data_IF_798535256166
#
_entry.id   IF_798535256166
#
_cell.length_a   1.000
_cell.length_b   1.000
_cell.length_c   1.000
_cell.angle_alpha   90.00
_cell.angle_beta   90.00
_cell.angle_gamma   90.00
#
_symmetry.space_group_name_H-M   'P 1'
#
loop_
_entity.id
_entity.type
_entity.pdbx_description
1 polymer ?
#
# COMPACT_ATOMS: atom_id res chain seq x y z
N UNK A 1 -17.12 8.35 14.12
CA UNK A 1 -15.60 9.27 14.52
C UNK A 1 -15.73 10.56 13.69
N UNK A 2 -15.56 11.60 14.68
CA UNK A 2 -15.53 13.68 14.22
C UNK A 2 -14.25 13.37 13.30
N UNK A 3 -14.29 13.37 12.16
CA UNK A 3 -13.08 13.33 10.81
C UNK A 3 -12.47 14.78 11.24
N UNK A 4 -11.28 14.93 11.97
CA UNK A 4 -10.85 16.05 12.39
C UNK A 4 -9.78 16.36 10.96
N UNK A 5 -8.73 17.21 11.11
CA UNK A 5 -8.08 17.72 9.58
C UNK A 5 -7.46 16.27 8.92
N UNK A 6 -7.90 16.16 7.88
CA UNK A 6 -7.85 15.50 6.71
C UNK A 6 -6.77 15.29 5.35
N UNK A 7 -5.66 14.59 5.36
CA UNK A 7 -4.75 15.11 4.48
C UNK A 7 -4.88 14.14 2.89
N UNK A 8 -4.83 14.33 2.11
CA UNK A 8 -4.85 13.43 0.75
C UNK A 8 -4.22 14.07 -0.12
N UNK A 9 -3.48 12.88 -0.43
CA UNK A 9 -1.95 12.44 -1.30
C UNK A 9 -1.94 11.75 -2.53
N UNK A 10 -2.24 12.81 -3.63
CA UNK A 10 -2.06 11.98 -4.66
C UNK A 10 -2.10 12.84 -5.60
N UNK A 11 -2.35 12.58 -7.65
CA UNK A 11 -2.77 13.08 -8.74
C UNK A 11 -4.33 13.32 -8.68
N UNK A 12 -4.33 14.70 -8.58
CA UNK A 12 -6.02 15.12 -8.88
C UNK A 12 -5.96 15.36 -10.21
N UNK A 13 -6.83 15.26 -10.87
CA UNK A 13 -7.21 16.20 -12.41
C UNK A 13 -8.68 16.68 -11.53
N UNK A 14 -8.75 17.81 -12.26
CA UNK A 14 -9.99 18.47 -11.28
C UNK A 14 -11.18 18.56 -11.72
N UNK A 15 -11.92 18.11 -10.81
CA UNK A 15 -13.53 18.06 -10.61
C UNK A 15 -14.15 19.38 -10.06
N UNK A 16 -15.24 19.80 -10.79
CA UNK A 16 -15.66 20.89 -10.07
C UNK A 16 -17.24 20.38 -9.45
N UNK A 17 -17.68 21.16 -8.92
CA UNK A 17 -19.53 20.75 -7.89
C UNK A 17 -19.85 20.44 -9.41
N UNK A 18 -20.78 19.57 -9.31
CA UNK A 18 -21.94 18.87 -10.40
C UNK A 18 -21.07 18.48 -11.70
N UNK A 19 -20.05 18.02 -11.52
CA UNK A 19 -19.52 16.99 -12.60
C UNK A 19 -19.98 15.59 -12.27
N UNK A 20 -20.26 14.87 -13.88
CA UNK A 20 -21.13 13.90 -14.19
C UNK A 20 -19.44 12.69 -13.68
N UNK A 21 -19.27 11.95 -12.05
CA UNK A 21 -18.66 11.15 -11.94
C UNK A 21 -18.03 9.96 -13.14
N UNK A 22 -19.41 9.47 -13.55
CA UNK A 22 -18.77 8.40 -14.30
C UNK A 22 -17.73 8.54 -15.52
N UNK A 23 -17.79 9.99 -15.93
CA UNK A 23 -16.82 9.90 -16.72
C UNK A 23 -15.65 10.93 -16.63
N UNK A 24 -14.87 10.71 -14.94
CA UNK A 24 -13.86 11.07 -14.57
C UNK A 24 -12.51 9.72 -14.50
N UNK A 25 -11.46 9.95 -14.97
CA UNK A 25 -10.53 8.98 -14.75
C UNK A 25 -9.72 9.42 -14.15
N UNK A 26 -9.23 8.67 -12.75
CA UNK A 26 -7.70 8.87 -12.10
C UNK A 26 -8.30 7.68 -10.42
N UNK A 27 -7.15 8.04 -10.05
CA UNK A 27 -6.76 7.10 -8.61
C UNK A 27 -7.26 8.29 -7.46
N UNK A 28 -6.86 9.33 -7.44
CA UNK A 28 -7.68 9.96 -5.87
C UNK A 28 -8.81 9.96 -5.97
N UNK A 29 -9.79 10.01 -7.04
CA UNK A 29 -11.46 10.73 -7.43
C UNK A 29 -11.83 9.53 -6.35
N UNK A 30 -11.78 8.06 -6.93
CA UNK A 30 -12.35 7.35 -5.48
C UNK A 30 -12.13 7.64 -4.47
N UNK A 31 -10.90 7.46 -3.72
CA UNK A 31 -10.67 8.31 -2.25
C UNK A 31 -11.48 9.57 -2.02
N UNK A 32 -11.77 10.48 -3.06
CA UNK A 32 -12.31 11.81 -2.38
C UNK A 32 -13.96 11.30 -2.71
N UNK A 33 -14.53 10.35 -3.70
CA UNK A 33 -15.74 9.85 -3.74
C UNK A 33 -16.19 9.07 -2.39
N UNK A 34 -15.59 8.41 -1.89
CA UNK A 34 -15.50 7.56 -0.77
C UNK A 34 -15.56 8.43 1.00
N UNK A 35 -14.77 9.44 0.51
CA UNK A 35 -15.01 10.27 1.76
C UNK A 35 -15.98 11.91 2.08
N UNK A 36 -16.74 11.80 0.29
CA UNK A 36 -17.92 12.85 0.30
C UNK A 36 -18.89 12.03 0.97
N UNK A 37 -19.01 10.59 0.53
CA UNK A 37 -20.61 9.80 0.77
C UNK A 37 -20.10 9.23 2.15
N UNK A 38 -19.31 9.85 2.80
CA UNK A 38 -19.22 9.53 4.53
C UNK A 38 -19.17 10.84 5.29
N UNK A 39 -19.43 11.97 4.77
CA UNK A 39 -20.05 13.11 5.59
C UNK A 39 -18.58 14.13 5.94
N UNK A 40 -17.90 13.69 5.22
CA UNK A 40 -16.46 14.60 5.77
C UNK A 40 -16.61 16.22 5.18
N UNK A 41 -16.63 17.36 5.74
CA UNK A 41 -16.78 18.65 5.04
C UNK A 41 -15.67 19.35 4.76
N UNK A 42 -15.76 19.59 3.22
CA UNK A 42 -14.50 20.29 2.89
C UNK A 42 -13.57 20.91 3.62
N UNK A 43 -13.94 22.03 4.53
CA UNK A 43 -13.35 23.06 4.99
C UNK A 43 -12.34 22.25 5.95
N UNK A 44 -12.23 20.97 6.57
CA UNK A 44 -11.16 20.15 7.01
C UNK A 44 -10.50 19.60 6.69
N UNK A 45 -10.22 19.75 5.05
CA UNK A 45 -9.55 18.96 4.28
C UNK A 45 -8.25 19.58 3.67
N UNK A 46 -7.21 19.35 4.30
CA UNK A 46 -5.64 19.88 3.65
C UNK A 46 -5.61 18.91 2.26
N UNK A 47 -5.12 19.44 1.11
CA UNK A 47 -5.05 18.96 -0.11
C UNK A 47 -3.79 18.93 -0.20
N UNK A 48 -2.97 18.41 -0.24
CA UNK A 48 -1.55 18.16 -1.10
C UNK A 48 -1.15 17.24 -2.13
N UNK A 49 -1.24 18.20 -3.53
CA UNK A 49 -0.89 17.51 -4.21
C UNK A 49 0.23 16.80 -5.13
N UNK A 50 0.88 15.99 -5.35
CA UNK A 50 2.29 15.79 -5.02
C UNK A 50 2.70 15.01 -7.28
N UNK A 51 4.18 15.28 -7.92
CA UNK A 51 4.26 14.85 -8.46
C UNK A 51 5.87 14.11 -8.25
N UNK A 52 6.02 13.02 -8.78
CA UNK A 52 7.12 12.25 -8.45
C UNK A 52 8.13 12.94 -7.09
N UNK A 53 9.23 12.74 -6.93
CA UNK A 53 10.06 12.73 -5.34
C UNK A 53 9.23 14.40 -4.25
N UNK A 54 8.41 15.64 -5.17
CA UNK A 54 8.18 16.46 -4.21
C UNK A 54 7.47 16.04 -3.29
N UNK A 55 6.82 14.98 -2.92
CA UNK A 55 6.19 14.29 -1.82
C UNK A 55 7.12 14.73 -0.35
N UNK A 56 8.44 14.92 -0.81
CA UNK A 56 9.76 14.71 0.18
C UNK A 56 9.91 16.04 0.66
N UNK A 57 9.76 17.12 -0.03
CA UNK A 57 9.96 18.13 0.10
C UNK A 57 9.40 19.41 0.52
N UNK A 58 8.05 18.61 0.59
CA UNK A 58 7.24 19.85 1.74
C UNK A 58 6.36 19.37 2.70
N UNK A 59 7.57 18.72 3.60
CA UNK A 59 6.95 18.20 4.74
C UNK A 59 7.25 19.75 5.98
N UNK A 60 6.15 20.55 6.17
CA UNK A 60 6.31 21.17 7.47
C UNK A 60 6.32 20.53 8.97
N UNK A 61 7.85 20.84 8.75
CA UNK A 61 8.52 20.17 10.39
C UNK A 61 7.43 20.67 11.51
N UNK A 62 6.61 19.56 12.55
CA UNK A 62 5.76 20.29 13.47
C UNK A 62 4.31 20.23 13.01
N UNK A 63 3.88 20.25 11.90
CA UNK A 63 2.40 20.38 11.50
C UNK A 63 2.27 18.60 11.22
N UNK A 64 1.34 18.20 11.82
CA UNK A 64 0.87 16.93 12.14
C UNK A 64 -0.78 17.07 11.33
N UNK A 65 -1.33 15.93 11.21
CA UNK A 65 -2.78 15.58 10.68
C UNK A 65 -3.70 14.27 11.65
N UNK A 66 -4.69 14.66 11.67
CA UNK A 66 -5.58 13.13 12.41
C UNK A 66 -6.01 12.19 11.30
N UNK A 67 -6.33 12.46 10.05
CA UNK A 67 -6.28 11.74 8.77
C UNK A 67 -5.57 11.88 8.07
N UNK A 68 -4.51 11.45 7.35
CA UNK A 68 -4.32 10.74 6.22
C UNK A 68 -5.03 10.37 5.33
N UNK A 69 -5.21 10.37 3.74
CA UNK A 69 -5.76 9.26 2.98
C UNK A 69 -5.14 9.50 1.62
N UNK A 70 -4.72 8.36 1.59
CA UNK A 70 -3.77 8.71 -0.14
C UNK A 70 -3.99 7.09 -1.15
N UNK A 71 -3.77 7.53 -2.66
CA UNK A 71 -3.83 6.59 -3.16
C UNK A 71 -2.51 6.41 -4.33
N UNK A 72 -1.59 5.24 -4.80
CA UNK A 72 -0.73 5.46 -5.22
C UNK A 72 -0.45 4.15 -6.35
N UNK A 73 0.13 4.18 -7.36
CA UNK A 73 -0.13 2.99 -8.16
C UNK A 73 1.48 1.97 -7.94
N UNK A 74 1.81 1.32 -8.03
CA UNK A 74 2.89 0.75 -7.80
C UNK A 74 3.98 1.67 -9.11
N UNK A 75 5.29 0.68 -8.23
CA UNK A 75 6.68 1.41 -8.79
C UNK A 75 6.82 2.62 -8.93
N UNK A 76 6.67 3.40 -7.54
CA UNK A 76 6.73 4.94 -7.25
C UNK A 76 8.24 5.40 -7.67
N UNK A 77 8.64 5.89 -8.66
CA UNK A 77 9.92 6.31 -8.67
C UNK A 77 10.02 7.43 -7.76
N UNK A 78 11.11 7.47 -6.99
CA UNK A 78 11.77 8.58 -6.19
C UNK A 78 13.54 8.29 -5.75
N UNK A 79 14.35 9.30 -4.93
CA UNK A 79 15.66 9.43 -5.03
C UNK A 79 16.12 9.13 -3.76
N UNK A 80 16.55 7.76 -3.42
CA UNK A 80 17.29 7.45 -2.06
C UNK A 80 18.52 7.89 -2.02
N UNK A 81 18.55 9.35 -2.23
CA UNK A 81 19.67 9.78 -1.94
C UNK A 81 20.31 9.69 -0.20
N UNK A 82 21.72 9.21 0.26
CA UNK A 82 22.60 8.86 1.03
C UNK A 82 22.27 9.30 2.64
N UNK A 83 21.98 11.00 1.71
CA UNK A 83 21.43 11.54 3.22
C UNK A 83 20.33 11.60 3.80
N UNK A 84 19.48 11.03 3.31
CA UNK A 84 18.22 10.39 3.77
C UNK A 84 18.47 9.13 4.87
N UNK A 85 19.57 8.58 5.17
CA UNK A 85 19.75 7.70 5.82
C UNK A 85 19.88 8.49 7.65
N UNK A 86 19.87 10.11 7.62
CA UNK A 86 20.34 10.53 8.29
C UNK A 86 18.92 11.49 8.80
N UNK A 87 17.73 11.33 8.05
CA UNK A 87 16.48 11.94 7.87
C UNK A 87 15.66 10.72 9.11
N UNK A 88 15.17 11.44 10.00
CA UNK A 88 14.59 10.90 11.04
C UNK A 88 13.02 9.93 10.46
N UNK A 89 12.64 10.65 9.01
CA UNK A 89 11.55 9.55 8.60
C UNK A 89 12.04 8.29 8.08
N UNK A 90 13.52 8.40 7.65
CA UNK A 90 14.23 6.91 6.98
C UNK A 90 15.09 6.46 7.78
N UNK A 91 16.45 6.92 8.52
CA UNK A 91 16.90 6.93 9.00
C UNK A 91 16.79 4.63 10.05
N UNK A 92 15.79 5.20 10.83
CA UNK A 92 15.50 3.93 11.71
C UNK A 92 15.79 2.63 10.94
N UNK A 93 15.35 2.32 10.12
CA UNK A 93 15.01 0.92 9.25
C UNK A 93 16.49 0.72 8.97
N UNK A 94 17.72 1.37 8.96
CA UNK A 94 19.00 1.38 8.19
C UNK A 94 19.09 1.09 6.72
N UNK A 95 17.85 1.05 6.05
CA UNK A 95 17.87 1.14 4.62
C UNK A 95 17.19 1.63 4.08
N UNK A 96 17.41 2.54 2.89
CA UNK A 96 15.96 2.93 2.33
C UNK A 96 15.74 1.81 0.78
N UNK A 97 14.47 2.42 0.33
CA UNK A 97 14.18 1.20 -0.63
C UNK A 97 14.59 1.71 -2.04
N UNK A 98 14.75 0.78 -2.86
CA UNK A 98 14.95 1.16 -4.34
C UNK A 98 15.01 2.29 -5.21
N UNK A 99 15.35 2.68 -6.22
CA UNK A 99 14.57 3.56 -6.19
C UNK A 99 13.18 4.06 -7.76
N UNK A 100 13.19 2.79 -7.80
CA UNK A 100 11.84 2.78 -8.76
C UNK A 100 10.84 1.85 -7.65
N UNK A 101 11.24 1.90 -6.81
CA UNK A 101 10.44 0.90 -5.09
C UNK A 101 10.12 1.94 -4.06
N UNK A 102 9.63 3.25 -4.28
CA UNK A 102 9.65 4.19 -3.43
C UNK A 102 8.29 4.33 -2.37
N UNK A 103 7.71 3.24 -2.66
CA UNK A 103 6.13 3.03 -1.83
C UNK A 103 6.54 3.26 -0.35
N UNK A 104 7.31 2.59 0.20
CA UNK A 104 7.68 2.10 1.84
C UNK A 104 8.04 3.69 2.10
N UNK A 105 8.77 4.55 1.23
CA UNK A 105 9.54 5.46 1.76
C UNK A 105 8.43 7.09 1.76
N UNK A 106 7.36 6.54 0.68
CA UNK A 106 6.31 7.66 0.74
C UNK A 106 5.17 7.30 2.16
N UNK A 107 5.18 6.09 2.15
CA UNK A 107 4.66 5.84 3.48
C UNK A 107 4.97 6.06 4.83
N UNK A 108 6.38 6.04 4.88
CA UNK A 108 7.18 6.33 5.95
C UNK A 108 7.11 8.20 6.21
N UNK A 109 6.96 8.73 5.19
CA UNK A 109 6.39 10.10 5.01
C UNK A 109 5.23 10.72 5.33
N UNK A 110 4.14 9.95 4.93
CA UNK A 110 2.81 10.08 5.68
C UNK A 110 2.99 9.55 7.05
N UNK A 111 3.42 8.58 7.77
CA UNK A 111 3.73 8.46 8.73
C UNK A 111 4.30 9.16 9.58
N UNK A 112 4.79 10.07 9.17
CA UNK A 112 5.75 11.17 9.70
C UNK A 112 5.09 12.27 10.09
N UNK A 113 4.19 12.79 9.16
CA UNK A 113 2.80 13.49 9.18
C UNK A 113 1.57 13.38 10.02
N UNK A 114 1.41 11.98 9.74
CA UNK A 114 0.66 11.72 10.81
C UNK A 114 0.12 12.18 12.12
N UNK A 115 -0.55 12.14 13.24
CA UNK A 115 -0.82 12.37 14.51
C UNK A 115 -0.47 11.64 15.04
N UNK A 116 -0.43 11.69 16.51
CA UNK A 116 -0.35 9.97 17.41
C UNK A 116 -1.48 9.07 17.57
N UNK A 117 -2.12 9.76 17.70
CA UNK A 117 -3.95 8.93 17.34
C UNK A 117 -4.59 9.28 16.19
N UNK A 118 -3.75 9.40 15.55
CA UNK A 118 -4.55 9.72 13.84
C UNK A 118 -4.64 8.21 13.21
N UNK A 119 -5.09 8.41 11.61
CA UNK A 119 -5.90 7.26 10.87
C UNK A 119 -5.04 7.50 9.60
N UNK A 120 -4.04 6.88 9.14
CA UNK A 120 -3.86 6.81 7.48
C UNK A 120 -4.33 5.64 7.03
N UNK A 121 -4.78 5.99 5.50
CA UNK A 121 -5.63 4.84 4.77
C UNK A 121 -4.84 5.14 3.44
N UNK A 122 -4.45 3.95 2.64
CA UNK A 122 -3.89 3.98 1.42
C UNK A 122 -4.26 2.87 0.76
N UNK A 123 -4.57 3.27 -0.41
CA UNK A 123 -5.00 2.31 -1.89
C UNK A 123 -3.96 1.82 -2.15
N UNK A 124 -3.21 1.15 -2.54
CA UNK A 124 -2.01 0.61 -3.24
C UNK A 124 -2.12 -0.82 -3.94
N UNK A 125 -1.09 -1.00 -5.01
CA UNK A 125 -1.12 -2.48 -5.30
C UNK A 125 -0.50 -3.26 -4.08
N UNK A 126 -0.22 -4.37 -4.41
CA UNK A 126 0.06 -5.51 -3.41
C UNK A 126 1.20 -5.71 -3.19
N UNK A 127 2.01 -5.63 -3.94
CA UNK A 127 3.92 -5.44 -4.34
C UNK A 127 4.62 -4.97 -2.79
N UNK A 128 4.35 -3.87 -2.55
CA UNK A 128 5.08 -3.54 -1.52
C UNK A 128 4.53 -4.80 -0.22
N UNK A 129 3.76 -5.04 0.27
CA UNK A 129 3.42 -5.73 1.00
C UNK A 129 4.21 -7.29 1.67
N UNK A 130 5.21 -7.59 0.09
CA UNK A 130 5.80 -9.26 0.26
C UNK A 130 7.08 -8.94 -0.70
N UNK A 131 7.42 -7.72 -1.37
CA UNK A 131 8.85 -7.53 -1.99
C UNK A 131 9.67 -7.74 -0.75
N UNK A 132 10.80 -8.16 -1.21
CA UNK A 132 12.07 -8.79 -0.60
C UNK A 132 12.85 -7.77 -0.31
N UNK A 133 14.23 -7.88 0.18
CA UNK A 133 15.64 -7.24 0.51
C UNK A 133 15.59 -5.65 0.64
N UNK A 134 15.34 -4.37 0.35
CA UNK A 134 15.51 -3.24 0.99
C UNK A 134 13.92 -2.66 1.33
N UNK A 135 12.54 -3.30 0.78
CA UNK A 135 11.62 -2.87 1.23
C UNK A 135 11.06 -4.22 2.00
N UNK A 136 11.65 -5.09 2.64
CA UNK A 136 11.13 -6.32 3.64
C UNK A 136 11.65 -5.84 4.63
N UNK A 137 13.27 -5.18 4.84
CA UNK A 137 13.89 -4.38 6.46
C UNK A 137 13.29 -2.95 6.59
N UNK A 138 12.17 -2.35 5.81
CA UNK A 138 11.31 -1.52 6.21
C UNK A 138 10.17 -1.84 6.51
N UNK A 139 9.41 -2.45 5.79
CA UNK A 139 8.56 -3.23 6.27
C UNK A 139 8.20 -3.86 7.42
N UNK A 140 9.36 -4.73 7.63
CA UNK A 140 9.64 -5.54 9.17
C UNK A 140 9.76 -4.24 10.16
N UNK A 141 10.44 -2.92 9.92
CA UNK A 141 10.79 -1.66 10.65
C UNK A 141 9.16 -1.40 11.13
N UNK A 142 8.22 -1.03 10.15
CA UNK A 142 6.85 -1.12 10.10
C UNK A 142 5.87 -1.91 10.82
N UNK A 143 6.27 -3.15 10.76
CA UNK A 143 5.18 -3.82 11.23
C UNK A 143 5.61 -4.13 13.18
N UNK A 144 7.33 -4.37 12.93
CA UNK A 144 7.62 -5.00 14.39
C UNK A 144 8.14 -4.04 15.47
N UNK A 145 8.53 -2.74 15.22
CA UNK A 145 9.33 -1.75 15.77
C UNK A 145 8.29 -0.50 15.97
N UNK A 146 7.69 -0.01 14.98
CA UNK A 146 6.78 0.98 14.98
C UNK A 146 5.10 0.41 14.98
N UNK A 147 5.03 -0.55 15.04
CA UNK A 147 3.63 -1.39 15.38
C UNK A 147 2.72 -0.48 14.49
N UNK A 148 3.07 0.28 13.14
CA UNK A 148 1.71 1.20 13.24
C UNK A 148 0.84 0.72 12.10
N UNK A 149 0.80 -0.50 11.02
CA UNK A 149 0.30 -1.70 9.89
C UNK A 149 -1.01 -2.44 10.81
N UNK A 150 -2.20 -1.75 10.54
CA UNK A 150 -3.68 -2.13 11.71
C UNK A 150 -4.07 -2.97 10.85
N UNK A 151 -4.76 -2.78 9.89
CA UNK A 151 -5.41 -3.77 8.51
C UNK A 151 -5.22 -3.57 7.38
N UNK A 152 -5.07 -5.20 6.49
CA UNK A 152 -4.82 -5.08 4.55
C UNK A 152 -6.34 -5.74 4.49
N UNK A 153 -6.98 -4.45 3.47
CA UNK A 153 -7.95 -5.32 2.94
C UNK A 153 -7.70 -5.54 1.64
N UNK A 154 -7.80 -6.42 1.14
CA UNK A 154 -7.67 -7.30 -0.69
C UNK A 154 -8.94 -6.58 -1.11
N UNK A 155 -8.55 -5.65 -2.35
CA UNK A 155 -9.81 -5.49 -3.34
C UNK A 155 -9.52 -6.58 -4.19
N UNK A 156 -11.20 -7.04 -4.77
CA UNK A 156 -11.11 -7.81 -6.12
C UNK A 156 -10.44 -7.81 -7.45
N UNK A 157 -10.49 -8.16 -8.00
CA UNK A 157 -9.82 -8.14 -9.29
C UNK A 157 -10.58 -7.14 -10.10
N UNK A 158 -10.19 -5.72 -10.80
CA UNK A 158 -11.35 -5.20 -11.71
C UNK A 158 -11.70 -4.18 -10.85
N UNK A 159 -11.40 -4.07 -9.74
CA UNK A 159 -11.88 -2.62 -9.23
C UNK A 159 -11.85 -1.24 -9.53
N UNK A 160 -11.57 -1.13 -10.30
CA UNK A 160 -11.06 0.43 -11.07
C UNK A 160 -10.52 0.54 -11.71
N UNK A 161 -10.54 1.70 -12.91
CA UNK A 161 -9.42 1.40 -14.05
C UNK A 161 -8.20 1.97 -13.70
N UNK A 162 -7.78 2.36 -12.26
CA UNK A 162 -6.55 2.75 -11.88
C UNK A 162 -5.24 1.84 -11.71
N UNK A 163 -5.72 0.53 -11.05
CA UNK A 163 -4.52 -0.61 -10.87
C UNK A 163 -5.21 -1.76 -12.08
N UNK A 164 -3.93 -1.55 -13.04
CA UNK A 164 -4.03 -2.91 -13.18
C UNK A 164 -4.03 -4.34 -12.57
N UNK A 165 -3.12 -4.18 -11.53
CA UNK A 165 -2.98 -5.14 -10.62
C UNK A 165 -3.72 -5.28 -9.34
N UNK A 166 -3.61 -6.67 -8.61
CA UNK A 166 -4.36 -6.59 -7.63
C UNK A 166 -3.99 -5.28 -6.51
N UNK A 167 -4.76 -4.54 -5.77
CA UNK A 167 -5.11 -3.45 -5.22
C UNK A 167 -5.61 -4.30 -3.93
N UNK A 168 -5.16 -2.88 -2.51
CA UNK A 168 -5.33 -3.20 -1.22
C UNK A 168 -5.65 -1.82 -0.76
N UNK A 169 -6.12 -2.00 0.31
CA UNK A 169 -6.11 -0.51 1.46
C UNK A 169 -5.31 -1.27 2.63
N UNK A 170 -4.74 -0.34 2.64
CA UNK A 170 -3.98 -0.39 3.92
C UNK A 170 -3.86 0.49 4.97
N UNK A 171 -4.38 0.33 6.12
CA UNK A 171 -5.14 1.10 6.90
C UNK A 171 -3.76 1.19 8.22
N UNK A 172 -3.30 2.17 8.65
CA UNK A 172 -2.13 2.08 9.59
C UNK A 172 -2.78 3.59 11.04
N UNK A 173 -2.55 2.74 12.03
CA UNK A 173 -2.74 3.57 12.79
C UNK A 173 -1.07 3.79 14.18
N UNK A 174 -0.97 5.13 14.62
CA UNK A 174 -0.12 5.16 15.67
C UNK A 174 -0.77 4.89 17.00
N UNK A 175 -0.11 4.50 18.18
CA UNK A 175 -0.07 3.96 19.34
C UNK A 175 -0.74 3.07 19.52
N UNK A 176 -0.83 1.93 18.83
CA UNK A 176 -1.55 0.59 18.83
C UNK A 176 -1.28 0.21 19.96
N UNK A 177 -2.42 -0.31 21.10
CA UNK A 177 -2.13 -1.37 22.24
C UNK A 177 -2.14 -2.74 21.66
N UNK A 178 -2.43 -3.03 20.42
CA UNK A 178 -1.99 -4.60 20.16
C UNK A 178 -1.08 -4.66 18.88
N UNK A 179 -0.48 -5.96 18.62
CA UNK A 179 0.24 -5.80 17.31
C UNK A 179 -0.13 -6.59 16.18
N UNK A 180 -1.12 -7.20 16.50
CA UNK A 180 -1.82 -8.40 15.09
C UNK A 180 -1.86 -7.40 14.36
N UNK A 181 -2.05 -8.08 12.85
CA UNK A 181 -2.68 -7.35 11.95
C UNK A 181 -4.01 -8.21 11.20
N UNK A 182 -4.83 -7.39 11.05
CA UNK A 182 -6.14 -8.14 10.62
C UNK A 182 -6.03 -7.60 8.87
N UNK A 183 -6.60 -8.82 8.50
CA UNK A 183 -5.84 -9.57 7.24
C UNK A 183 -8.19 -9.45 6.19
N UNK A 184 -8.12 -8.72 5.75
CA UNK A 184 -9.60 -8.92 5.26
C UNK A 184 -9.61 -9.54 3.57
N UNK A 185 -10.07 -10.26 3.21
CA UNK A 185 -10.51 -10.26 1.66
C UNK A 185 -11.70 -9.73 1.47
N UNK A 186 -11.86 -8.64 0.39
CA UNK A 186 -13.22 -8.08 0.22
C UNK A 186 -13.94 -8.13 -0.85
N UNK A 187 -13.02 -9.57 -1.76
CA UNK A 187 -13.76 -9.78 -2.96
C UNK A 187 -15.47 -10.23 -3.62
N UNK A 188 -15.36 -11.50 -2.35
CA UNK A 188 -17.07 -11.47 -2.31
C UNK A 188 -18.12 -10.60 -1.88
N UNK A 189 -17.74 -9.76 -1.54
CA UNK A 189 -18.96 -8.97 -0.64
C UNK A 189 -19.05 -7.77 -1.68
N UNK A 190 -17.89 -7.11 -2.76
CA UNK A 190 -18.13 -6.35 -3.28
C UNK A 190 -17.91 -6.95 -4.85
N UNK A 191 -18.14 -8.41 -4.95
CA UNK A 191 -18.75 -8.95 -6.52
C UNK A 191 -20.36 -9.20 -5.72
N UNK A 192 -20.97 -9.10 -4.69
CA UNK A 192 -22.17 -9.16 -4.15
C UNK A 192 -22.96 -7.76 -4.19
N UNK A 193 -21.61 -6.55 -4.17
CA UNK A 193 -22.26 -5.57 -4.17
C UNK A 193 -22.78 -4.93 -5.90
N UNK A 194 -21.27 -5.34 -6.96
CA UNK A 194 -21.96 -5.55 -8.13
C UNK A 194 -23.05 -6.08 -8.36
N UNK A 195 -23.27 -7.34 -8.50
CA UNK A 195 -24.30 -8.04 -9.04
C UNK A 195 -25.57 -7.81 -8.25
N UNK A 196 -25.75 -6.72 -7.30
CA UNK A 196 -27.01 -6.11 -7.12
C UNK A 196 -27.42 -7.01 -5.52
N UNK A 197 -26.72 -8.04 -5.02
CA UNK A 197 -27.53 -8.78 -4.18
C UNK A 197 -27.18 -7.79 -3.24
N UNK A 198 -26.26 -6.77 -3.09
CA UNK A 198 -26.13 -6.27 -1.45
C UNK A 198 -26.22 -4.91 -1.76
N UNK A 199 -26.57 -3.87 -0.54
CA UNK A 199 -26.22 -2.34 -0.97
C UNK A 199 -25.11 -2.28 -0.52
N UNK A 200 -24.50 -0.85 -0.94
CA UNK A 200 -23.38 -0.02 -0.49
C UNK A 200 -23.29 0.06 0.81
N UNK A 201 -24.49 -0.18 1.98
CA UNK A 201 -24.38 0.52 3.01
C UNK A 201 -24.45 -0.98 3.80
N UNK A 202 -24.95 -2.11 3.23
CA UNK A 202 -24.45 -3.26 3.70
C UNK A 202 -22.93 -3.80 3.63
N UNK A 203 -22.28 -3.60 2.33
CA UNK A 203 -21.21 -3.30 2.47
C UNK A 203 -20.20 -3.02 3.23
N UNK A 204 -20.20 -1.60 3.53
CA UNK A 204 -19.49 -0.40 4.61
C UNK A 204 -19.67 -1.09 5.85
N UNK A 205 -21.18 -1.68 6.33
CA UNK A 205 -21.28 -1.72 7.88
C UNK A 205 -20.73 -3.25 8.24
N UNK A 206 -20.48 -4.36 6.85
CA UNK A 206 -20.01 -5.55 7.34
C UNK A 206 -18.24 -5.42 7.51
N UNK A 207 -17.81 -4.45 6.78
CA UNK A 207 -16.61 -4.32 6.53
C UNK A 207 -16.08 -3.36 8.05
N UNK A 208 -16.63 -2.58 8.29
CA UNK A 208 -16.76 -2.12 9.45
C UNK A 208 -16.94 -2.79 10.57
N UNK A 209 -18.01 -3.51 10.64
CA UNK A 209 -18.05 -5.26 11.86
C UNK A 209 -17.01 -5.37 12.17
N UNK A 210 -16.06 -6.20 10.64
CA UNK A 210 -15.09 -7.13 10.42
C UNK A 210 -13.50 -6.14 11.19
N UNK A 211 -13.79 -5.43 11.01
CA UNK A 211 -12.54 -4.18 11.68
C UNK A 211 -12.87 -3.94 13.05
N UNK A 212 -13.82 -3.79 13.65
CA UNK A 212 -14.22 -3.00 14.82
C UNK A 212 -14.20 -4.67 16.08
N UNK A 213 -14.89 -5.75 15.71
CA UNK A 213 -14.71 -6.72 16.47
C UNK A 213 -13.48 -7.85 15.97
N UNK A 214 -12.90 -7.57 15.56
CA UNK A 214 -11.21 -8.21 14.66
C UNK A 214 -11.26 -9.74 14.70
N UNK A 215 -12.09 -10.28 14.19
CA UNK A 215 -13.14 -11.73 14.27
C UNK A 215 -12.36 -12.51 13.08
N UNK A 216 -12.26 -13.57 13.27
CA UNK A 216 -11.90 -14.64 12.26
C UNK A 216 -13.14 -14.62 11.50
N UNK A 217 -13.01 -14.96 10.06
CA UNK A 217 -14.15 -15.14 9.63
C UNK A 217 -13.63 -16.23 8.70
N UNK A 218 -13.97 -17.53 8.11
CA UNK A 218 -13.47 -18.53 7.05
C UNK A 218 -13.62 -18.15 5.84
N UNK A 219 -12.31 -17.82 4.94
CA UNK A 219 -12.01 -17.24 3.73
C UNK A 219 -12.74 -15.40 3.47
N UNK A 220 -12.80 -14.89 4.64
CA UNK A 220 -12.81 -13.60 4.28
C UNK A 220 -11.88 -12.75 5.72
N UNK A 221 -11.37 -12.64 6.85
CA UNK A 221 -11.06 -12.16 7.78
C UNK A 221 -10.17 -13.19 8.73
N UNK A 222 -9.03 -12.50 9.00
CA UNK A 222 -7.85 -13.91 10.13
C UNK A 222 -7.25 -12.38 10.62
N UNK A 223 -6.99 -12.58 11.85
CA UNK A 223 -6.01 -11.89 12.87
C UNK A 223 -4.88 -12.75 12.93
N UNK A 224 -4.17 -12.12 12.79
CA UNK A 224 -2.73 -12.66 12.24
C UNK A 224 -1.80 -11.97 13.18
N UNK A 225 -0.94 -13.02 14.34
CA UNK A 225 -0.34 -12.64 15.40
C UNK A 225 0.71 -11.93 15.09
N UNK A 226 1.44 -11.03 15.90
CA UNK A 226 3.18 -10.74 15.13
C UNK A 226 3.83 -12.16 15.38
N UNK A 227 3.74 -12.78 15.87
CA UNK A 227 4.95 -14.34 16.21
C UNK A 227 4.40 -15.11 14.72
N UNK A 228 3.31 -15.01 13.93
CA UNK A 228 2.95 -15.33 12.86
C UNK A 228 3.37 -14.45 11.77
N UNK A 229 3.36 -13.54 11.66
CA UNK A 229 3.72 -12.35 10.98
C UNK A 229 5.33 -12.31 10.84
N UNK A 230 5.91 -12.70 11.65
CA UNK A 230 7.16 -12.99 11.87
C UNK A 230 7.89 -14.64 11.14
N UNK A 231 7.01 -15.68 11.90
CA UNK A 231 7.30 -16.80 10.76
C UNK A 231 7.39 -16.89 9.52
N UNK A 232 6.25 -15.79 8.96
CA UNK A 232 6.51 -15.73 7.47
C UNK A 232 6.95 -14.15 6.92
N UNK A 233 8.34 -14.36 7.56
CA UNK A 233 9.42 -13.72 7.45
C UNK A 233 8.69 -12.09 7.12
N UNK A 234 7.57 -11.75 8.10
CA UNK A 234 6.91 -10.40 7.76
C UNK A 234 6.55 -10.50 6.28
N UNK A 235 5.94 -11.12 5.30
CA UNK A 235 5.60 -11.01 4.24
C UNK A 235 4.02 -11.54 4.52
N UNK A 236 3.41 -9.75 4.20
CA UNK A 236 2.11 -9.58 4.38
C UNK A 236 1.16 -10.07 2.97
N UNK A 237 1.26 -10.47 2.31
CA UNK A 237 0.45 -10.91 1.40
C UNK A 237 -0.96 -12.04 2.41
N UNK A 238 -1.90 -11.21 1.49
CA UNK A 238 -3.17 -11.59 2.30
C UNK A 238 -3.62 -13.29 1.98
N UNK A 239 -2.89 -14.03 0.61
CA UNK A 239 -3.21 -15.45 0.62
C UNK A 239 -2.20 -16.00 1.66
N UNK A 240 -1.02 -15.73 2.17
CA UNK A 240 -0.25 -16.15 3.02
C UNK A 240 -1.66 -16.56 4.78
N UNK A 241 -3.03 -15.74 4.46
CA UNK A 241 -3.10 -15.25 6.07
C UNK A 241 -4.74 -16.23 5.36
N UNK A 242 -5.53 -15.75 4.32
CA UNK A 242 -6.24 -16.19 3.95
C UNK A 242 -6.51 -16.89 3.03
N UNK A 243 -6.63 -18.32 2.93
CA UNK A 243 -6.98 -19.09 1.91
C UNK A 243 -8.08 -19.39 1.43
N UNK A 244 -7.60 -19.12 -0.12
CA UNK A 244 -9.30 -18.90 -0.56
C UNK A 244 -8.77 -20.21 -2.00
N UNK A 245 -9.74 -21.44 -1.88
CA UNK A 245 -9.99 -22.26 -3.33
C UNK A 245 -9.72 -21.80 -4.50
N UNK A 246 -9.59 -20.46 -5.18
CA UNK A 246 -8.77 -19.96 -6.55
C UNK A 246 -7.56 -20.43 -6.13
N UNK A 247 -6.30 -20.03 -4.92
CA UNK A 247 -5.31 -20.21 -5.26
C UNK A 247 -4.69 -21.52 -5.37
N UNK A 248 -5.53 -22.52 -5.19
CA UNK A 248 -4.47 -23.97 -5.58
C UNK A 248 -4.32 -24.40 -6.92
N UNK A 249 -4.34 -23.24 -7.80
CA UNK A 249 -4.04 -23.39 -9.32
C UNK A 249 -3.00 -22.93 -9.79
N UNK A 250 -2.20 -22.76 -8.64
CA UNK A 250 -0.39 -22.03 -8.90
C UNK A 250 1.05 -23.25 -9.05
N UNK A 251 0.32 -24.49 -8.18
CA UNK A 251 1.07 -25.20 -8.53
C UNK A 251 2.09 -25.39 -10.00
N UNK A 252 1.17 -25.00 -10.88
CA UNK A 252 1.80 -25.68 -12.54
C UNK A 252 2.30 -24.05 -13.41
N UNK A 253 2.18 -22.89 -12.40
CA UNK A 253 2.90 -21.79 -12.82
C UNK A 253 4.14 -21.56 -12.46
N UNK A 254 4.42 -22.08 -11.07
CA UNK A 254 6.21 -21.80 -10.49
C UNK A 254 6.94 -22.60 -11.34
N UNK A 255 6.91 -23.37 -11.79
CA UNK A 255 8.12 -24.22 -12.78
C UNK A 255 8.23 -23.64 -13.68
N UNK A 256 7.06 -23.15 -14.97
CA UNK A 256 7.40 -21.85 -15.72
C UNK A 256 8.15 -20.90 -15.95
N UNK A 257 7.68 -19.82 -15.03
CA UNK A 257 8.26 -18.59 -14.35
C UNK A 257 9.58 -18.94 -14.19
N UNK A 258 9.99 -19.91 -13.25
CA UNK A 258 11.23 -19.77 -13.02
C UNK A 258 12.61 -20.20 -13.78
N UNK A 259 12.26 -21.34 -14.73
CA UNK A 259 13.01 -21.47 -16.14
C UNK A 259 13.17 -19.92 -16.96
N UNK A 260 12.02 -19.35 -17.27
CA UNK A 260 12.22 -18.04 -18.27
C UNK A 260 13.18 -17.01 -17.22
N UNK A 261 12.81 -16.95 -15.96
CA UNK A 261 13.71 -15.96 -14.91
C UNK A 261 14.98 -15.93 -14.72
N UNK A 262 15.25 -17.90 -15.20
CA UNK A 262 16.55 -18.14 -15.21
C UNK A 262 17.27 -17.74 -16.73
N UNK A 263 16.70 -18.12 -17.14
CA UNK A 263 17.25 -17.69 -18.44
C UNK A 263 17.30 -16.16 -18.66
N UNK A 264 17.15 -15.46 -18.42
CA UNK A 264 16.80 -13.86 -18.74
C UNK A 264 18.06 -13.42 -17.34
N UNK A 265 18.30 -13.94 -16.21
CA UNK A 265 19.70 -14.05 -15.48
C UNK A 265 20.88 -14.46 -16.03
N UNK A 266 20.93 -15.45 -16.90
CA UNK A 266 21.77 -15.77 -17.55
C UNK A 266 22.28 -15.12 -18.52
N UNK A 267 21.26 -14.33 -19.37
CA UNK A 267 21.65 -13.69 -20.89
C UNK A 267 22.43 -12.29 -19.73
N UNK A 268 21.32 -12.02 -18.87
CA UNK A 268 22.16 -10.20 -18.57
C UNK A 268 23.57 -10.68 -17.99
N UNK A 269 24.03 -11.61 -17.00
CA UNK A 269 25.14 -11.97 -16.53
C UNK A 269 26.12 -12.58 -18.05
N UNK A 270 25.80 -12.88 -18.89
CA UNK A 270 26.60 -12.40 -20.15
C UNK A 270 26.87 -11.52 -20.88
N UNK A 271 25.58 -10.45 -20.82
CA UNK A 271 26.01 -8.80 -21.04
C UNK A 271 26.82 -8.80 -20.24
N UNK A 272 27.00 -8.39 -18.70
CA UNK A 272 27.69 -7.68 -17.49
C UNK A 272 28.88 -8.41 -18.46
N UNK A 273 29.46 -9.77 -18.21
CA UNK A 273 30.59 -10.29 -18.71
C UNK A 273 31.59 -9.63 -19.88
N UNK A 274 30.15 -9.41 -20.98
CA UNK A 274 30.73 -9.07 -22.28
C UNK A 274 31.05 -7.36 -22.26
N UNK A 275 30.19 -6.52 -21.36
CA UNK A 275 30.24 -5.11 -21.15
C UNK A 275 31.78 -5.00 -20.43
N UNK A 276 32.22 -6.22 -19.49
CA UNK A 276 33.49 -5.63 -18.48
C UNK A 276 34.57 -6.61 -19.40
N UNK A 277 34.83 -7.12 -20.46
CA UNK A 277 35.65 -7.25 -21.19
C UNK A 277 36.15 -6.22 -22.32
N UNK A 278 34.44 -5.52 -23.22
CA UNK A 278 35.06 -4.44 -23.79
C UNK A 278 35.90 -3.06 -22.40
N UNK A 279 35.19 -3.34 -21.52
CA UNK A 279 35.95 -2.34 -20.21
C UNK A 279 37.14 -2.44 -20.23
N UNK A 280 37.86 -3.96 -19.96
CA UNK A 280 39.05 -3.66 -19.96
C UNK A 280 39.51 -3.42 -21.27
N UNK A 281 39.35 -3.57 -22.27
CA UNK A 281 40.18 -3.24 -23.38
C UNK A 281 40.60 -2.11 -23.57
N UNK A 282 40.00 -1.25 -22.94
CA UNK A 282 39.46 0.38 -22.93
C UNK A 282 40.45 0.60 -22.05
N UNK A 283 40.98 0.26 -20.99
CA UNK A 283 41.80 0.20 -19.86
C UNK A 283 43.28 0.17 -19.78
N UNK A 284 43.47 -1.01 -20.89
CA UNK A 284 44.45 -1.48 -21.36
C UNK A 284 44.89 -0.95 -23.06
#
# INVERSE_FOLDING_TARGET
MKLGELMILGELVDVMPGTNLSRVKGGAYHTYALLFLQGVSSENIKLRKFQSDKWLKKVVEGETVDTIISSFDTQMSWNPAKELLNDNRFSEPGKLVTQHRGEWAYIQNGLSQLDENGLMVICMGQGPLYRMINEAVVRQYLVETENVIDTIIALPKNVGSTFRHQSCLVIFKKNRQQNDILFIDSSTFIENYINGSTTLNQLKQKVNDIINDRVNIEKISYVASLDEIDSNNFNLNIAKYIKNDELENIDGIKEVQIEDIRDEIAQLENQIDNKMRLLNRIIN
#
